data_IF_784272642363
#
_entry.id   IF_784272642363
#
_cell.length_a   1.000
_cell.length_b   1.000
_cell.length_c   1.000
_cell.angle_alpha   90.00
_cell.angle_beta   90.00
_cell.angle_gamma   90.00
#
_symmetry.space_group_name_H-M   'P 1'
#
loop_
_entity.id
_entity.type
_entity.pdbx_description
1 polymer ?
#
# COMPACT_ATOMS: atom_id res chain seq x y z
N UNK A 1 -18.82 10.41 -25.34
CA UNK A 1 -18.87 8.71 -24.63
C UNK A 1 -20.10 8.51 -25.12
N UNK A 2 -20.09 7.50 -25.61
CA UNK A 2 -21.90 6.81 -26.02
C UNK A 2 -21.77 6.44 -24.39
N UNK A 3 -23.37 5.82 -24.30
CA UNK A 3 -24.10 5.47 -22.95
C UNK A 3 -23.22 3.75 -22.87
N UNK A 4 -22.91 3.26 -23.63
CA UNK A 4 -21.89 1.93 -23.61
C UNK A 4 -20.79 1.91 -23.60
N UNK A 5 -19.95 3.18 -23.71
CA UNK A 5 -18.30 3.25 -22.80
C UNK A 5 -18.57 3.49 -21.54
N UNK A 6 -19.19 3.88 -20.99
CA UNK A 6 -19.56 4.23 -19.19
C UNK A 6 -20.01 3.11 -18.78
N UNK A 7 -20.92 2.19 -19.25
CA UNK A 7 -21.26 0.86 -18.63
C UNK A 7 -19.93 -0.28 -18.67
N UNK A 8 -19.37 -0.20 -19.92
CA UNK A 8 -18.30 -1.25 -19.77
C UNK A 8 -16.76 -0.72 -18.74
N UNK A 9 -16.83 0.62 -18.74
CA UNK A 9 -16.03 1.23 -17.37
C UNK A 9 -16.31 1.08 -15.98
N UNK A 10 -18.00 0.63 -16.22
CA UNK A 10 -17.92 0.61 -14.76
C UNK A 10 -17.65 -1.12 -14.10
N UNK A 11 -18.27 -1.67 -15.10
CA UNK A 11 -17.98 -3.21 -15.23
C UNK A 11 -16.77 -3.57 -14.59
N UNK A 12 -15.43 -3.23 -15.57
CA UNK A 12 -14.26 -3.48 -15.83
C UNK A 12 -14.20 -3.05 -14.22
N UNK A 13 -14.12 -1.43 -13.82
CA UNK A 13 -13.92 -1.27 -12.10
C UNK A 13 -14.56 -2.03 -11.41
N UNK A 14 -15.58 -2.75 -11.28
CA UNK A 14 -15.81 -3.80 -10.79
C UNK A 14 -15.49 -4.82 -10.36
N UNK A 15 -14.51 -5.23 -11.66
CA UNK A 15 -13.82 -6.32 -11.86
C UNK A 15 -12.78 -6.69 -10.84
N UNK A 16 -11.92 -5.50 -10.72
CA UNK A 16 -10.88 -4.84 -10.47
C UNK A 16 -11.14 -4.95 -8.88
N UNK A 17 -12.00 -4.37 -8.58
CA UNK A 17 -12.29 -4.07 -7.23
C UNK A 17 -12.44 -5.86 -6.24
N UNK A 18 -13.25 -6.68 -7.53
CA UNK A 18 -13.44 -7.83 -6.55
C UNK A 18 -12.04 -8.61 -6.71
N UNK A 19 -11.30 -8.41 -7.90
CA UNK A 19 -9.63 -8.96 -7.73
C UNK A 19 -9.15 -8.66 -6.60
N UNK A 20 -9.04 -7.45 -6.59
CA UNK A 20 -8.03 -6.33 -5.17
C UNK A 20 -8.81 -6.86 -4.23
N UNK A 21 -9.98 -7.13 -3.69
CA UNK A 21 -10.10 -8.06 -2.55
C UNK A 21 -9.66 -9.32 -2.38
N UNK A 22 -9.92 -10.13 -3.14
CA UNK A 22 -8.99 -11.31 -3.19
C UNK A 22 -7.52 -11.36 -2.61
N UNK A 23 -6.85 -10.33 -2.49
CA UNK A 23 -5.61 -10.11 -1.91
C UNK A 23 -5.71 -9.99 -0.58
N UNK A 24 -6.54 -9.80 0.13
CA UNK A 24 -6.63 -9.09 1.42
C UNK A 24 -5.88 -10.35 2.35
N UNK A 25 -4.98 -9.80 3.39
CA UNK A 25 -4.86 -11.28 4.18
C UNK A 25 -5.61 -11.36 5.21
N UNK A 26 -5.56 -13.26 5.60
CA UNK A 26 -6.33 -13.45 6.36
C UNK A 26 -6.47 -12.85 7.87
N UNK A 27 -5.21 -12.51 8.35
CA UNK A 27 -5.01 -12.15 9.39
C UNK A 27 -4.83 -9.90 9.88
N UNK A 28 -5.02 -9.68 8.21
CA UNK A 28 -4.92 -8.16 8.28
C UNK A 28 -6.18 -7.46 9.04
N UNK A 29 -5.62 -6.33 9.84
CA UNK A 29 -6.80 -5.42 10.35
C UNK A 29 -7.18 -4.74 9.02
N UNK A 30 -8.76 -4.33 9.62
CA UNK A 30 -9.46 -2.92 8.95
C UNK A 30 -8.68 -2.32 8.37
N UNK A 31 -7.72 -1.70 9.25
CA UNK A 31 -6.78 -0.41 9.14
C UNK A 31 -5.27 -1.03 8.22
N UNK A 32 -4.60 -1.98 8.69
CA UNK A 32 -4.00 -2.21 7.74
C UNK A 32 -4.63 -2.13 5.89
N UNK A 33 -5.16 -3.33 5.93
CA UNK A 33 -6.19 -3.31 4.79
C UNK A 33 -6.62 -1.93 4.20
N UNK A 34 -7.44 -1.55 4.82
CA UNK A 34 -7.64 -0.21 4.03
C UNK A 34 -6.67 0.68 3.39
N UNK A 35 -5.44 0.64 3.76
CA UNK A 35 -4.04 1.35 3.16
C UNK A 35 -3.33 0.78 2.34
N UNK A 36 -3.13 -0.67 2.53
CA UNK A 36 -2.72 -1.25 1.67
C UNK A 36 -3.76 -1.34 0.44
N UNK A 37 -4.73 -1.65 0.59
CA UNK A 37 -5.76 -1.85 -0.97
C UNK A 37 -5.83 -0.01 -1.54
N UNK A 38 -6.07 0.88 -1.31
CA UNK A 38 -5.59 1.76 -1.86
C UNK A 38 -3.74 1.82 -2.32
N UNK A 39 -3.14 1.27 -1.78
CA UNK A 39 -1.94 1.02 -2.68
C UNK A 39 -1.99 0.12 -3.40
N UNK A 40 -2.65 -0.67 -3.30
CA UNK A 40 -3.14 -2.00 -5.03
C UNK A 40 -3.29 -1.12 -5.93
N UNK A 41 -4.80 -0.50 -5.28
CA UNK A 41 -5.41 0.57 -6.54
C UNK A 41 -4.93 1.60 -7.43
N UNK A 42 -3.70 2.15 -6.33
CA UNK A 42 -2.99 3.48 -7.43
C UNK A 42 -1.67 2.64 -8.56
N UNK A 43 -1.63 1.48 -7.91
CA UNK A 43 -0.45 1.34 -9.07
C UNK A 43 -0.51 -0.29 -9.52
N UNK A 44 -1.74 -0.93 -9.45
CA UNK A 44 -1.89 -1.78 -9.91
C UNK A 44 -2.05 -2.00 -12.11
N UNK A 45 -2.51 -1.12 -12.36
CA UNK A 45 -2.03 -0.33 -13.37
C UNK A 45 -0.56 -0.19 -13.92
N UNK A 46 0.09 -0.46 -13.08
CA UNK A 46 1.66 -0.20 -14.08
C UNK A 46 2.39 -1.65 -13.92
N UNK A 47 1.54 -2.95 -12.89
CA UNK A 47 2.01 -4.33 -13.00
C UNK A 47 1.16 -5.14 -13.34
N UNK A 48 1.54 -5.83 -14.92
CA UNK A 48 1.03 -6.57 -15.18
C UNK A 48 1.26 -8.00 -14.63
N UNK A 49 0.56 -9.42 -15.12
CA UNK A 49 1.11 -10.37 -15.52
C UNK A 49 2.64 -10.89 -16.10
N UNK A 50 3.49 -11.62 -15.43
CA UNK A 50 3.47 -12.36 -13.92
C UNK A 50 3.99 -11.47 -12.44
N UNK A 51 3.92 -9.71 -13.14
CA UNK A 51 4.89 -8.88 -12.28
C UNK A 51 3.48 -8.51 -10.71
N UNK A 52 2.18 -9.31 -10.90
CA UNK A 52 1.78 -8.60 -9.95
C UNK A 52 1.84 -9.00 -8.70
N UNK A 53 2.65 -10.44 -8.14
CA UNK A 53 3.32 -10.62 -6.86
C UNK A 53 4.30 -9.48 -6.51
N UNK A 54 4.82 -9.09 -7.37
CA UNK A 54 5.83 -8.05 -7.12
C UNK A 54 5.10 -6.69 -6.23
N UNK A 55 4.32 -6.28 -6.95
CA UNK A 55 3.14 -5.68 -6.42
C UNK A 55 2.86 -5.89 -5.02
N UNK A 56 2.35 -7.19 -4.60
CA UNK A 56 1.98 -7.70 -3.87
C UNK A 56 2.75 -7.41 -2.38
N UNK A 57 3.95 -8.21 -3.10
CA UNK A 57 5.30 -7.49 -1.77
C UNK A 57 5.54 -6.25 -1.48
N UNK A 58 5.16 -5.62 -2.39
CA UNK A 58 5.49 -3.62 -2.06
C UNK A 58 4.93 -3.45 -1.09
N UNK A 59 3.43 -3.80 -1.36
CA UNK A 59 1.98 -3.24 -0.89
C UNK A 59 2.76 -3.91 0.94
N UNK A 60 3.02 -4.96 1.03
CA UNK A 60 3.41 -5.58 2.48
C UNK A 60 4.73 -4.78 2.77
N UNK A 61 5.42 -4.77 2.38
CA UNK A 61 6.56 -3.98 2.84
C UNK A 61 6.28 -2.74 3.11
N UNK A 62 5.55 -1.53 2.17
CA UNK A 62 4.68 -0.86 2.94
C UNK A 62 4.23 -0.29 4.33
N UNK A 63 3.11 -1.23 3.98
CA UNK A 63 1.94 -1.42 4.95
C UNK A 63 2.84 -2.37 6.38
N UNK A 64 3.98 -3.43 5.89
CA UNK A 64 4.36 -3.40 7.45
C UNK A 64 5.39 -2.37 8.13
N UNK A 65 6.72 -1.73 6.85
CA UNK A 65 7.02 0.03 7.66
C UNK A 65 5.82 0.90 7.94
N UNK A 66 5.21 1.40 7.76
CA UNK A 66 3.46 2.13 8.12
C UNK A 66 3.49 1.85 9.52
N UNK A 67 2.63 0.35 9.24
CA UNK A 67 1.86 0.22 11.05
C UNK A 67 2.54 -1.08 12.12
N UNK A 68 3.60 -1.50 11.64
CA UNK A 68 4.52 -2.60 12.21
C UNK A 68 5.72 -2.38 12.50
N UNK A 69 6.25 -0.76 11.77
CA UNK A 69 7.76 -0.11 11.92
C UNK A 69 8.69 -1.35 11.74
N UNK A 70 8.47 -2.10 10.97
CA UNK A 70 9.34 -2.92 10.13
C UNK A 70 10.43 -1.85 9.28
N UNK A 71 11.90 -2.65 9.17
CA UNK A 71 12.62 -1.83 8.55
C UNK A 71 13.64 -2.18 7.14
N UNK A 72 13.76 -1.55 6.55
CA UNK A 72 13.94 -2.18 4.87
C UNK A 72 15.00 -1.67 4.75
N UNK A 73 15.73 -1.85 3.63
CA UNK A 73 17.03 -0.88 3.29
C UNK A 73 16.42 0.60 2.56
N UNK A 74 16.86 1.74 2.99
CA UNK A 74 16.86 2.92 2.28
C UNK A 74 16.14 2.96 0.82
N UNK A 75 16.45 2.41 -0.49
CA UNK A 75 16.43 2.66 -1.32
C UNK A 75 15.35 1.81 -1.79
N UNK A 76 14.87 0.51 -0.68
CA UNK A 76 13.66 0.47 -0.87
C UNK A 76 12.07 0.85 0.04
N UNK A 77 12.26 1.13 0.91
CA UNK A 77 11.57 2.05 1.49
C UNK A 77 11.21 3.71 0.74
N UNK A 78 12.64 4.44 0.08
CA UNK A 78 11.77 5.39 -0.56
C UNK A 78 11.34 4.67 -1.64
N UNK A 79 11.33 4.03 -2.28
CA UNK A 79 10.58 3.17 -3.78
C UNK A 79 8.85 3.06 -3.30
N UNK A 80 8.70 2.38 -2.22
CA UNK A 80 7.56 2.08 -1.55
C UNK A 80 6.97 3.26 -1.50
N UNK A 81 7.75 4.35 -0.68
CA UNK A 81 7.22 5.50 -0.04
C UNK A 81 6.55 6.27 -1.66
N UNK A 82 7.49 6.25 -2.67
CA UNK A 82 7.13 7.15 -3.93
C UNK A 82 5.63 6.50 -4.90
N UNK A 83 5.48 5.03 -4.65
CA UNK A 83 4.23 4.59 -4.85
C UNK A 83 3.13 4.68 -4.03
N UNK A 84 3.38 5.05 -3.01
CA UNK A 84 2.45 5.35 -1.67
C UNK A 84 1.69 6.84 -1.58
N UNK A 85 2.40 7.74 -2.48
CA UNK A 85 2.09 9.23 -2.59
C UNK A 85 0.42 9.64 -2.81
N UNK A 86 0.41 10.28 -1.54
CA UNK A 86 -1.06 10.47 -1.50
C UNK A 86 -2.11 9.83 -1.14
N UNK A 87 -1.46 8.67 -0.38
CA UNK A 87 -2.38 7.23 0.74
C UNK A 87 -2.57 8.23 1.93
N UNK A 88 -3.22 8.61 1.96
CA UNK A 88 -3.68 9.13 3.71
C UNK A 88 -3.52 7.74 4.90
N UNK A 89 -3.19 7.86 5.18
CA UNK A 89 -3.15 6.73 6.63
C UNK A 89 -3.27 7.67 8.27
N UNK A 90 -4.46 7.74 8.63
CA UNK A 90 -5.08 8.06 9.76
C UNK A 90 -4.44 7.19 10.85
N UNK A 91 -3.59 7.79 11.83
CA UNK A 91 -3.27 7.68 13.13
C UNK A 91 -2.33 6.15 13.12
N UNK A 92 -1.32 6.75 12.42
CA UNK A 92 -0.19 5.82 11.97
C UNK A 92 0.46 5.54 13.02
N UNK A 93 0.99 4.35 13.20
CA UNK A 93 1.69 4.66 14.63
C UNK A 93 3.34 5.33 14.36
N UNK A 94 3.83 5.91 15.75
CA UNK A 94 5.19 6.53 15.68
C UNK A 94 6.19 4.96 16.20
N UNK A 95 7.08 5.06 15.22
CA UNK A 95 8.01 3.88 15.95
C UNK A 95 9.95 4.61 15.36
N UNK A 96 10.23 4.47 16.78
CA UNK A 96 11.26 5.38 17.04
C UNK A 96 12.56 4.50 17.98
N UNK A 97 13.56 4.44 17.36
CA UNK A 97 14.73 3.36 17.76
C UNK A 97 15.21 4.33 18.79
N UNK A 98 16.11 3.10 19.83
CA UNK A 98 16.44 3.64 20.97
C UNK A 98 17.53 4.64 21.06
N UNK A 99 18.11 4.89 19.40
CA UNK A 99 19.28 5.20 19.38
C UNK A 99 18.98 7.05 19.10
N UNK A 100 17.77 7.09 18.26
CA UNK A 100 16.54 8.25 18.07
C UNK A 100 16.04 8.86 19.03
N UNK A 101 15.66 8.26 19.99
CA UNK A 101 15.54 8.81 21.43
C UNK A 101 16.74 8.99 22.04
N UNK A 102 17.52 8.65 22.21
CA UNK A 102 18.65 8.71 23.20
C UNK A 102 19.31 10.58 22.10
N UNK A 103 19.22 10.24 21.19
CA UNK A 103 19.92 11.82 19.62
C UNK A 103 19.09 12.66 20.22
N UNK A 104 17.69 12.52 20.67
CA UNK A 104 16.48 13.68 21.25
C UNK A 104 16.93 14.08 22.13
N UNK A 105 17.30 13.14 23.30
CA UNK A 105 17.56 13.94 24.74
C UNK A 105 19.40 14.49 25.15
N UNK A 106 19.91 14.82 24.17
CA UNK A 106 21.16 15.67 24.18
C UNK A 106 21.01 17.03 23.58
N UNK A 107 19.77 17.38 23.47
CA UNK A 107 19.12 19.25 22.83
C UNK A 107 19.04 19.46 24.25
#
# INVERSE_FOLDING_TARGET
>A
MAEGDIEEFIEQNRHLSELVDTYRGISESEKHWKARRAFLFRNINDFEDPHIDQLLALSMVWANNVFLGCRYSPDLLEKVNEMAEGIVVEDAPVFKTRDEIMKNQKR
#
